data_IF_552891435339
#
_entry.id   IF_552891435339
#
_cell.length_a   1.000
_cell.length_b   1.000
_cell.length_c   1.000
_cell.angle_alpha   90.00
_cell.angle_beta   90.00
_cell.angle_gamma   90.00
#
_symmetry.space_group_name_H-M   'P 1'
#
loop_
_entity.id
_entity.type
_entity.pdbx_description
1 polymer ?
#
# COMPACT_ATOMS: atom_id res chain seq x y z
N UNK A 1 -20.95 -24.38 -40.19
CA UNK A 1 -20.46 -23.96 -39.01
C UNK A 1 -20.26 -22.56 -38.49
N UNK A 2 -22.01 -21.70 -38.14
CA UNK A 2 -21.86 -20.79 -37.69
C UNK A 2 -22.32 -20.80 -36.39
N UNK A 3 -22.72 -22.02 -35.70
CA UNK A 3 -23.34 -22.33 -34.04
C UNK A 3 -22.18 -22.37 -33.11
N UNK A 4 -20.69 -22.80 -33.42
CA UNK A 4 -20.01 -22.96 -32.54
C UNK A 4 -19.12 -21.64 -32.25
N UNK A 5 -19.47 -20.51 -33.31
CA UNK A 5 -18.79 -18.95 -32.67
C UNK A 5 -19.05 -18.41 -32.09
N UNK A 6 -20.85 -18.24 -32.35
CA UNK A 6 -21.59 -17.78 -30.79
C UNK A 6 -20.93 -18.22 -29.26
N UNK A 7 -21.04 -19.47 -29.68
CA UNK A 7 -20.64 -19.90 -27.86
C UNK A 7 -19.07 -19.38 -27.63
N UNK A 8 -17.95 -19.01 -28.72
CA UNK A 8 -16.83 -18.59 -27.86
C UNK A 8 -16.98 -17.49 -27.84
N UNK A 9 -17.69 -16.80 -28.78
CA UNK A 9 -17.93 -15.11 -28.47
C UNK A 9 -18.79 -14.92 -26.90
N UNK A 10 -19.79 -16.01 -26.22
CA UNK A 10 -20.62 -15.78 -25.21
C UNK A 10 -19.35 -15.70 -24.17
N UNK A 11 -18.41 -16.93 -24.10
CA UNK A 11 -16.99 -17.62 -23.42
C UNK A 11 -16.34 -16.55 -22.97
N UNK A 12 -15.44 -15.48 -24.28
CA UNK A 12 -14.84 -14.46 -24.32
C UNK A 12 -15.80 -13.37 -23.52
N UNK A 13 -16.87 -13.13 -23.38
CA UNK A 13 -17.41 -11.83 -22.90
C UNK A 13 -17.33 -12.32 -21.42
N UNK A 14 -18.10 -13.41 -21.24
CA UNK A 14 -18.24 -13.66 -19.73
C UNK A 14 -16.76 -13.77 -18.79
N UNK A 15 -15.88 -14.01 -19.52
CA UNK A 15 -14.07 -14.02 -19.24
C UNK A 15 -13.51 -12.47 -19.00
N UNK A 16 -14.34 -11.65 -19.98
CA UNK A 16 -14.07 -10.31 -19.83
C UNK A 16 -14.88 -9.58 -18.80
N UNK A 17 -15.83 -10.06 -18.47
CA UNK A 17 -16.67 -10.02 -17.37
C UNK A 17 -16.09 -10.40 -16.02
N UNK A 18 -15.64 -11.75 -15.63
CA UNK A 18 -15.11 -11.77 -14.84
C UNK A 18 -13.74 -10.95 -14.11
N UNK A 19 -12.68 -11.10 -15.28
CA UNK A 19 -11.81 -9.67 -15.29
C UNK A 19 -12.01 -8.69 -14.64
N UNK A 20 -13.20 -8.17 -14.92
CA UNK A 20 -13.87 -6.76 -14.50
C UNK A 20 -14.48 -7.05 -12.69
N UNK A 21 -14.60 -7.97 -12.70
CA UNK A 21 -15.05 -8.14 -11.62
C UNK A 21 -13.78 -8.95 -10.58
N UNK A 22 -12.56 -9.25 -10.61
CA UNK A 22 -11.85 -10.00 -10.30
C UNK A 22 -10.93 -9.25 -9.33
N UNK A 23 -10.78 -7.73 -10.31
CA UNK A 23 -10.31 -6.71 -10.16
C UNK A 23 -10.92 -5.73 -8.92
N UNK A 24 -10.52 -6.40 -7.86
CA UNK A 24 -11.14 -5.20 -6.08
C UNK A 24 -10.30 -4.42 -6.67
N UNK A 25 -11.27 -3.23 -7.06
CA UNK A 25 -10.40 -1.69 -7.31
C UNK A 25 -10.07 -1.02 -5.67
N UNK A 26 -8.82 -1.48 -5.47
CA UNK A 26 -7.97 -0.74 -4.66
C UNK A 26 -8.15 0.64 -5.36
N UNK A 27 -8.39 1.04 -3.72
CA UNK A 27 -8.41 2.86 -4.31
C UNK A 27 -7.53 3.36 -4.85
N UNK A 28 -7.86 4.63 -6.02
CA UNK A 28 -6.70 4.40 -7.04
C UNK A 28 -5.73 5.61 -6.20
N UNK A 29 -5.41 5.69 -5.07
CA UNK A 29 -4.62 6.57 -4.10
C UNK A 29 -3.90 7.05 -4.51
N UNK A 30 -3.49 8.46 -3.99
CA UNK A 30 -2.72 8.95 -4.05
C UNK A 30 -1.61 8.93 -3.35
N UNK A 31 -0.03 9.19 -3.48
CA UNK A 31 1.00 8.85 -2.81
C UNK A 31 0.78 9.21 -1.32
N UNK A 32 0.38 10.38 -0.86
CA UNK A 32 -0.21 11.18 0.68
C UNK A 32 -1.53 9.83 0.87
N UNK A 33 -2.41 10.08 0.47
CA UNK A 33 -3.24 8.83 0.08
C UNK A 33 -2.88 7.39 0.80
N UNK A 34 -1.76 7.12 0.38
CA UNK A 34 -1.13 5.58 0.07
C UNK A 34 -0.60 5.73 1.54
N UNK A 35 0.23 6.49 2.17
CA UNK A 35 0.60 6.88 3.55
C UNK A 35 -0.25 6.61 4.70
N UNK A 36 -1.69 7.76 4.38
CA UNK A 36 -2.61 7.47 5.08
C UNK A 36 -3.14 6.46 5.34
N UNK A 37 -3.68 5.89 4.65
CA UNK A 37 -3.97 3.91 4.61
C UNK A 37 -3.04 3.31 5.33
N UNK A 38 -1.49 3.42 5.02
CA UNK A 38 -0.81 2.75 5.99
C UNK A 38 -0.83 3.00 7.57
N UNK A 39 -1.29 4.20 7.33
CA UNK A 39 -1.67 4.77 9.20
C UNK A 39 -2.87 4.12 9.14
N UNK A 40 -3.77 3.54 8.67
CA UNK A 40 -5.09 2.70 9.08
C UNK A 40 -4.55 1.52 9.35
N UNK A 41 -4.03 0.98 8.11
CA UNK A 41 -3.72 -0.54 8.44
C UNK A 41 -2.82 -0.65 9.26
N UNK A 42 -2.21 0.46 10.16
CA UNK A 42 -1.49 0.23 11.71
C UNK A 42 -2.42 0.41 12.53
N UNK A 43 -2.92 1.38 12.70
CA UNK A 43 -4.34 1.43 13.61
C UNK A 43 -5.03 0.06 14.02
N UNK A 44 -5.61 -0.23 12.64
CA UNK A 44 -6.52 -1.30 12.13
C UNK A 44 -5.76 -2.82 12.74
N UNK A 45 -4.25 -2.77 12.96
CA UNK A 45 -3.89 -4.05 12.45
C UNK A 45 -4.31 -5.06 11.50
N UNK A 46 -4.39 -3.97 10.45
CA UNK A 46 -4.97 -4.74 8.81
C UNK A 46 -3.71 -5.18 7.78
N UNK A 47 -3.35 -6.78 8.06
CA UNK A 47 -2.32 -7.21 7.50
C UNK A 47 -2.80 -7.38 6.35
N UNK A 48 -4.01 -7.42 5.79
CA UNK A 48 -4.19 -7.68 4.50
C UNK A 48 -3.94 -6.14 3.86
N UNK A 49 -4.76 -5.34 4.18
CA UNK A 49 -4.17 -3.65 3.73
C UNK A 49 -2.92 -3.48 3.76
N UNK A 50 -2.04 -3.87 4.97
CA UNK A 50 -0.80 -3.47 5.07
C UNK A 50 0.30 -3.95 3.72
N UNK A 51 -0.02 -5.70 3.38
CA UNK A 51 0.62 -6.28 2.43
C UNK A 51 0.37 -5.66 1.33
N UNK A 52 -0.56 -5.01 0.98
CA UNK A 52 -1.06 -4.53 -0.55
C UNK A 52 -0.32 -2.78 -0.86
N UNK A 53 -0.28 -2.37 0.50
CA UNK A 53 0.57 -1.19 -0.15
C UNK A 53 2.07 -1.29 -0.33
N UNK A 54 2.66 -2.43 0.12
CA UNK A 54 4.28 -2.45 0.01
C UNK A 54 4.44 -3.03 -1.24
N UNK A 55 5.89 -2.58 -2.24
CA UNK A 55 5.95 -3.39 -3.10
C UNK A 55 6.68 -4.83 -2.79
N UNK A 56 6.61 -6.00 -3.31
CA UNK A 56 6.46 -7.21 -2.71
C UNK A 56 8.06 -7.66 -2.41
N UNK A 57 9.24 -6.64 -3.58
CA UNK A 57 10.96 -6.88 -3.35
C UNK A 57 10.76 -6.25 -1.64
N UNK A 58 10.71 -4.93 -1.43
CA UNK A 58 10.70 -4.58 -0.42
C UNK A 58 10.42 -5.20 0.87
N UNK A 59 9.19 -5.61 0.77
CA UNK A 59 8.55 -6.29 1.77
C UNK A 59 9.61 -7.72 2.17
N UNK A 60 10.47 -8.58 1.14
CA UNK A 60 10.90 -9.48 1.40
C UNK A 60 12.14 -9.26 1.89
N UNK A 61 13.10 -7.94 2.29
CA UNK A 61 14.08 -7.25 2.09
C UNK A 61 13.75 -6.97 3.44
N UNK A 62 12.51 -6.68 3.57
CA UNK A 62 12.36 -5.46 5.07
C UNK A 62 11.93 -6.61 6.37
N UNK A 63 11.34 -7.66 6.29
CA UNK A 63 10.45 -9.04 6.51
C UNK A 63 11.04 -10.01 6.39
N UNK A 64 12.24 -10.60 6.40
CA UNK A 64 12.58 -11.72 6.02
C UNK A 64 12.19 -12.90 6.44
N UNK A 65 11.28 -13.14 7.83
CA UNK A 65 10.51 -14.50 8.34
C UNK A 65 9.37 -13.65 7.74
N UNK A 66 8.79 -13.08 7.21
CA UNK A 66 7.50 -12.83 6.04
C UNK A 66 6.52 -12.35 6.84
N UNK A 67 5.20 -13.04 7.61
CA UNK A 67 4.09 -12.37 7.66
C UNK A 67 4.32 -12.14 9.08
N UNK A 68 4.95 -13.58 9.65
CA UNK A 68 5.28 -12.88 11.28
C UNK A 68 6.32 -11.63 11.75
N UNK A 69 7.26 -11.36 10.86
CA UNK A 69 7.48 -10.21 11.19
C UNK A 69 7.03 -8.99 10.76
N UNK A 70 5.81 -9.25 10.12
CA UNK A 70 5.09 -8.12 9.46
C UNK A 70 3.67 -7.95 10.56
N UNK A 71 2.95 -9.25 11.12
CA UNK A 71 2.24 -9.15 12.20
C UNK A 71 3.02 -8.31 13.31
N UNK A 72 3.93 -8.85 13.97
CA UNK A 72 4.40 -8.37 14.89
C UNK A 72 5.11 -6.61 14.64
N UNK A 73 5.14 -5.88 13.89
CA UNK A 73 5.67 -4.92 13.27
C UNK A 73 4.15 -3.58 13.51
N UNK A 74 3.12 -4.45 12.84
CA UNK A 74 1.53 -4.15 13.33
C UNK A 74 1.45 -4.05 14.67
N UNK A 75 2.17 -4.88 15.38
CA UNK A 75 1.60 -4.67 16.90
C UNK A 75 2.25 -3.73 17.76
N UNK A 76 3.37 -3.56 17.38
CA UNK A 76 4.46 -2.76 18.53
C UNK A 76 3.05 -1.24 18.67
N UNK A 77 2.82 -0.83 19.48
CA UNK A 77 2.39 0.45 19.93
C UNK A 77 1.61 0.95 19.77
N UNK A 78 0.96 2.36 19.86
CA UNK A 78 -0.08 3.48 19.30
C UNK A 78 0.90 3.97 18.93
N UNK A 79 1.28 4.01 17.42
CA UNK A 79 1.58 5.09 16.62
C UNK A 79 0.39 6.07 16.07
N UNK A 80 0.86 7.49 15.78
CA UNK A 80 0.21 8.22 14.66
C UNK A 80 1.14 8.95 13.67
N UNK A 81 0.49 8.96 12.58
CA UNK A 81 1.40 9.55 11.54
C UNK A 81 0.98 11.31 11.14
N UNK A 82 1.73 12.10 11.83
CA UNK A 82 1.69 13.12 11.33
C UNK A 82 2.31 14.02 10.11
N UNK A 83 1.86 15.44 10.17
CA UNK A 83 2.59 16.35 9.12
C UNK A 83 2.73 15.41 7.52
N UNK A 84 2.24 14.93 7.07
CA UNK A 84 2.31 13.58 6.11
C UNK A 84 2.46 14.80 4.88
N UNK A 85 3.15 15.08 3.66
CA UNK A 85 3.56 15.74 2.86
C UNK A 85 4.17 15.69 1.88
N UNK A 86 4.13 16.00 0.40
CA UNK A 86 5.17 15.35 -0.55
C UNK A 86 6.33 16.40 -0.68
N UNK A 87 7.44 15.23 -0.67
CA UNK A 87 8.49 16.06 -0.41
C UNK A 87 9.02 16.45 -2.23
N UNK A 88 8.47 15.07 -2.99
CA UNK A 88 8.97 15.05 -4.25
C UNK A 88 7.52 14.23 -4.97
N UNK A 89 7.42 14.56 -6.28
CA UNK A 89 6.11 14.00 -6.77
C UNK A 89 6.61 14.17 -8.58
N UNK A 90 7.06 13.21 -8.71
CA UNK A 90 7.07 12.88 -10.72
C UNK A 90 5.84 11.76 -11.37
N UNK A 91 5.59 11.72 -13.14
CA UNK A 91 4.39 11.06 -13.13
C UNK A 91 4.05 9.42 -12.79
N UNK A 92 5.51 8.85 -12.18
CA UNK A 92 5.60 7.10 -11.67
C UNK A 92 6.64 7.16 -10.32
N UNK A 93 7.05 8.21 -9.90
CA UNK A 93 7.32 7.98 -8.57
C UNK A 93 7.19 9.49 -7.34
N UNK A 94 7.27 8.84 -6.66
CA UNK A 94 6.78 10.15 -5.25
C UNK A 94 7.80 9.67 -4.33
N UNK A 95 7.96 10.96 -3.54
CA UNK A 95 8.36 10.69 -2.21
C UNK A 95 8.05 11.88 -0.92
N UNK A 96 7.42 11.04 0.04
CA UNK A 96 6.71 11.74 0.89
C UNK A 96 7.62 11.56 2.60
N UNK A 97 7.38 12.85 2.95
CA UNK A 97 7.96 12.82 4.54
C UNK A 97 6.47 12.66 5.07
N UNK A 98 6.46 12.39 6.62
CA UNK A 98 5.60 12.07 7.45
C UNK A 98 6.50 12.15 8.95
N UNK A 99 5.87 12.50 10.11
CA UNK A 99 6.39 12.12 11.51
C UNK A 99 5.72 11.37 12.25
N UNK A 100 6.38 9.97 12.71
CA UNK A 100 5.58 9.50 13.90
C UNK A 100 5.72 9.78 15.50
N UNK A 101 4.37 10.15 15.73
CA UNK A 101 4.61 10.10 17.19
C UNK A 101 3.66 9.05 17.98
N UNK A 102 4.03 8.74 19.31
CA UNK A 102 2.72 7.99 19.87
C UNK A 102 1.61 8.72 20.67
N UNK A 103 0.21 7.69 20.17
CA UNK A 103 -0.81 8.46 20.63
C UNK A 103 -0.87 9.24 22.03
N UNK A 104 0.18 8.18 22.88
CA UNK A 104 -0.22 8.85 24.38
C UNK A 104 0.85 10.21 24.82
N UNK A 105 1.25 10.59 24.24
CA UNK A 105 2.32 12.01 24.46
C UNK A 105 3.05 11.91 25.47
N UNK A 106 3.23 10.77 25.83
CA UNK A 106 4.36 10.32 26.66
C UNK A 106 5.76 10.63 26.06
N UNK A 107 5.97 10.75 24.28
CA UNK A 107 6.94 10.90 23.90
C UNK A 107 7.30 11.98 23.01
N UNK A 108 7.50 13.27 23.15
CA UNK A 108 7.61 14.55 22.50
C UNK A 108 8.61 14.43 21.35
N UNK A 109 8.82 13.52 20.85
CA UNK A 109 10.37 13.50 19.80
C UNK A 109 10.14 12.31 18.61
N UNK A 110 8.90 12.82 17.74
CA UNK A 110 8.46 11.88 16.70
C UNK A 110 9.73 11.90 15.89
N UNK A 111 9.93 10.75 15.24
CA UNK A 111 10.75 10.73 14.29
C UNK A 111 10.20 10.87 12.88
N UNK A 112 11.29 11.65 12.02
CA UNK A 112 10.97 11.98 10.57
C UNK A 112 11.25 11.02 9.88
N UNK A 113 10.34 10.68 9.17
CA UNK A 113 10.35 9.11 7.85
C UNK A 113 10.32 10.06 6.69
N UNK A 114 11.14 9.22 5.46
CA UNK A 114 10.45 9.44 4.32
C UNK A 114 10.14 7.98 3.50
N UNK A 115 9.20 8.13 2.75
CA UNK A 115 8.61 7.51 1.58
C UNK A 115 9.23 7.35 0.52
N UNK A 116 9.84 6.33 -0.08
CA UNK A 116 9.88 6.39 -1.85
C UNK A 116 8.57 5.59 -2.09
N UNK A 117 8.09 5.56 -3.25
CA UNK A 117 6.70 5.08 -3.68
C UNK A 117 7.32 5.43 -5.44
N UNK A 118 6.48 4.33 -6.13
CA UNK A 118 6.18 4.22 -7.33
C UNK A 118 4.89 3.69 -7.99
N UNK A 119 4.57 3.95 -8.67
CA UNK A 119 3.30 4.05 -9.42
C UNK A 119 3.54 2.67 -10.15
N UNK A 120 2.69 1.84 -9.95
CA UNK A 120 2.89 0.38 -10.59
C UNK A 120 1.14 0.02 -11.01
N UNK A 121 0.60 -0.29 -12.50
CA UNK A 121 -0.73 -1.10 -12.65
C UNK A 121 -1.86 -0.01 -11.55
N UNK A 122 -1.86 1.03 -11.78
CA UNK A 122 -2.12 2.53 -11.42
C UNK A 122 -2.42 2.38 -9.78
N UNK A 123 -1.46 1.87 -9.26
CA UNK A 123 -1.30 1.53 -7.41
C UNK A 123 0.11 2.20 -7.40
N UNK A 124 -0.11 3.03 -6.51
CA UNK A 124 0.58 3.95 -5.25
C UNK A 124 1.58 2.97 -4.68
N UNK A 125 2.64 1.91 -4.68
CA UNK A 125 3.56 1.14 -4.06
C UNK A 125 4.98 1.73 -2.86
N UNK A 126 4.66 1.41 -1.75
CA UNK A 126 5.92 1.61 -1.28
C UNK A 126 6.93 1.00 -1.41
N UNK A 127 8.04 1.42 -1.75
CA UNK A 127 9.35 0.95 -2.13
C UNK A 127 10.59 1.00 -1.31
N UNK A 128 10.74 1.88 -0.25
CA UNK A 128 11.41 2.05 0.86
C UNK A 128 11.16 3.20 1.83
N UNK A 129 11.21 3.06 3.45
CA UNK A 129 11.05 3.72 4.57
C UNK A 129 12.62 3.93 4.69
N UNK A 130 12.56 5.45 5.58
CA UNK A 130 13.89 5.63 5.93
C UNK A 130 13.74 6.50 7.08
N UNK A 131 14.34 6.31 8.20
CA UNK A 131 14.45 7.37 9.26
C UNK A 131 15.37 8.51 9.08
N UNK A 132 15.00 9.82 9.26
CA UNK A 132 15.64 11.15 8.76
C UNK A 132 16.54 11.47 10.42
#
# INVERSE_FOLDING_TARGET
MKKNLIIIFSFLLLAMIFLNFTVEKSPNLSPEGTVKSFQKAYEEKDFNLFKQLFAESYMKETFPDGEKDMHDFLTVGNLEFTDIHTIKKEENKAKIGFTTNFKNGEYSNGNNWEITMQLQNSKWLIYKMNIN
#
